data_IF_818006223877
#
_entry.id   IF_818006223877
#
_cell.length_a   1.000
_cell.length_b   1.000
_cell.length_c   1.000
_cell.angle_alpha   90.00
_cell.angle_beta   90.00
_cell.angle_gamma   90.00
#
_symmetry.space_group_name_H-M   'P 1'
#
loop_
_entity.id
_entity.type
_entity.pdbx_description
1 polymer ?
#
# COMPACT_ATOMS: atom_id res chain seq x y z
N UNK A 1 4.99 5.14 -8.48
CA UNK A 1 5.04 4.06 -8.59
C UNK A 1 5.96 3.11 -8.63
N UNK A 2 6.58 2.85 -7.68
CA UNK A 2 8.10 1.79 -7.37
C UNK A 2 7.00 0.40 -7.52
N UNK A 3 7.82 -0.41 -8.90
CA UNK A 3 7.61 -1.73 -9.10
C UNK A 3 8.61 -2.10 -8.69
N UNK A 4 9.09 -3.16 -8.00
CA UNK A 4 10.08 -4.13 -7.66
C UNK A 4 9.86 -5.52 -6.59
N UNK A 5 10.74 -6.27 -7.79
CA UNK A 5 10.04 -8.00 -7.70
C UNK A 5 10.61 -8.76 -6.21
N UNK A 6 10.21 -9.57 -5.75
CA UNK A 6 9.65 -9.94 -4.98
C UNK A 6 10.86 -10.35 -3.53
N UNK A 7 10.14 -10.34 -2.32
CA UNK A 7 10.80 -10.41 -0.77
C UNK A 7 12.37 -10.17 -0.58
N UNK A 8 12.46 -9.22 0.68
CA UNK A 8 13.26 -9.70 1.57
C UNK A 8 13.83 -7.81 2.67
N UNK A 9 12.42 -7.15 2.32
CA UNK A 9 13.21 -5.85 3.34
C UNK A 9 12.23 -4.74 3.45
N UNK A 10 10.87 -4.84 2.14
CA UNK A 10 9.68 -3.92 2.00
C UNK A 10 9.25 -3.35 3.20
N UNK A 11 8.52 -4.75 3.75
CA UNK A 11 8.13 -4.29 4.96
C UNK A 11 8.59 -3.62 6.35
N UNK A 12 9.57 -4.08 6.42
CA UNK A 12 10.88 -3.32 7.30
C UNK A 12 11.28 -1.89 7.23
N UNK A 13 11.23 -2.16 5.61
CA UNK A 13 11.55 -0.89 5.26
C UNK A 13 10.15 0.53 5.39
N UNK A 14 9.52 0.08 5.78
CA UNK A 14 7.41 0.47 5.76
C UNK A 14 7.68 1.11 6.56
N UNK A 15 8.01 0.09 8.06
CA UNK A 15 8.03 -0.03 9.54
C UNK A 15 8.65 1.58 9.80
N UNK A 16 10.21 0.82 9.44
CA UNK A 16 11.34 2.21 9.22
C UNK A 16 10.82 3.97 8.87
N UNK A 17 10.04 3.23 7.82
CA UNK A 17 9.57 5.02 6.73
C UNK A 17 8.41 5.65 8.16
N UNK A 18 7.47 5.09 8.49
CA UNK A 18 6.74 5.19 9.50
C UNK A 18 7.37 5.75 10.70
N UNK A 19 8.61 5.24 11.25
CA UNK A 19 8.82 5.74 12.21
C UNK A 19 9.81 7.19 12.30
N UNK A 20 10.14 7.12 10.70
CA UNK A 20 11.26 8.51 10.67
C UNK A 20 9.95 9.43 9.90
N UNK A 21 9.87 9.44 9.54
CA UNK A 21 8.26 10.53 8.92
C UNK A 21 7.44 10.69 9.84
N UNK A 22 7.12 10.07 10.74
CA UNK A 22 6.31 10.67 11.89
C UNK A 22 5.00 10.47 11.06
N UNK A 23 3.89 11.62 12.04
CA UNK A 23 2.25 11.47 10.88
C UNK A 23 2.66 12.04 9.83
N UNK A 24 1.49 12.10 9.10
CA UNK A 24 1.19 12.25 7.53
C UNK A 24 1.65 11.35 6.40
N UNK A 25 2.03 10.03 6.70
CA UNK A 25 2.48 9.14 5.75
C UNK A 25 1.22 7.47 6.17
N UNK A 26 0.96 7.64 4.81
CA UNK A 26 -0.17 6.89 4.67
C UNK A 26 0.83 5.28 3.92
N UNK A 27 0.70 4.27 4.85
CA UNK A 27 1.16 2.60 3.85
C UNK A 27 -0.13 2.49 3.59
N UNK A 28 0.11 2.16 2.03
CA UNK A 28 -1.36 1.58 1.45
C UNK A 28 -0.93 0.05 1.14
N UNK A 29 -1.20 -0.45 1.74
CA UNK A 29 -0.54 -2.50 1.39
C UNK A 29 -1.73 -3.50 0.72
N UNK A 30 -1.47 -3.76 -0.34
CA UNK A 30 -1.98 -4.34 -1.17
C UNK A 30 -2.24 -5.59 -1.12
N UNK A 31 -1.60 -6.23 0.05
CA UNK A 31 -1.88 -7.58 0.44
C UNK A 31 -2.95 -7.39 1.76
N UNK A 32 -2.79 -6.34 2.15
CA UNK A 32 -3.92 -6.16 3.53
C UNK A 32 -5.51 -6.38 2.69
N UNK A 33 -4.67 -5.08 1.42
CA UNK A 33 -6.04 -4.86 0.80
C UNK A 33 -7.02 -6.20 0.26
N UNK A 34 -6.25 -6.92 -0.43
CA UNK A 34 -6.65 -8.22 -1.39
C UNK A 34 -7.06 -9.08 0.22
N UNK A 35 -6.17 -9.49 1.31
CA UNK A 35 -6.53 -10.81 1.87
C UNK A 35 -7.52 -10.30 2.77
N UNK A 36 -6.69 -9.58 3.67
CA UNK A 36 -7.69 -9.12 5.08
C UNK A 36 -9.19 -8.40 4.79
N UNK A 37 -9.06 -7.33 3.81
CA UNK A 37 -10.42 -6.34 3.33
C UNK A 37 -11.33 -7.20 2.14
N UNK A 38 -10.74 -7.15 0.86
CA UNK A 38 -11.75 -7.71 0.25
C UNK A 38 -11.65 -9.24 0.00
N UNK A 39 -10.54 -10.33 0.99
CA UNK A 39 -10.61 -12.04 0.58
C UNK A 39 -10.60 -12.15 -0.60
N UNK A 40 -10.10 -11.95 -1.39
CA UNK A 40 -9.90 -12.09 -2.76
C UNK A 40 -8.84 -13.32 -3.09
N UNK A 41 -8.87 -13.91 -4.14
CA UNK A 41 -7.98 -14.47 -4.50
C UNK A 41 -6.84 -14.13 -5.70
N UNK A 42 -5.67 -13.62 -5.86
CA UNK A 42 -4.43 -13.03 -6.80
C UNK A 42 -5.21 -13.40 -7.90
N UNK A 43 -5.23 -12.28 -8.79
CA UNK A 43 -5.23 -12.53 -10.38
C UNK A 43 -5.66 -11.71 -10.89
N UNK A 44 -5.04 -11.86 -12.36
CA UNK A 44 -5.09 -10.62 -13.33
C UNK A 44 -6.91 -9.52 -13.21
N UNK A 45 -6.79 -8.17 -12.66
CA UNK A 45 -7.98 -7.67 -12.92
C UNK A 45 -8.84 -7.55 -11.33
N UNK A 46 -8.35 -8.45 -10.72
CA UNK A 46 -8.73 -8.31 -9.17
C UNK A 46 -9.14 -6.63 -8.65
N UNK A 47 -10.34 -6.88 -7.61
CA UNK A 47 -10.88 -5.47 -6.78
C UNK A 47 -10.00 -4.92 -6.46
N UNK A 48 -9.05 -5.55 -5.47
CA UNK A 48 -7.72 -5.22 -4.55
C UNK A 48 -6.81 -4.05 -5.80
N UNK A 49 -6.83 -3.79 -7.25
CA UNK A 49 -5.91 -2.99 -7.93
C UNK A 49 -6.69 -1.55 -7.97
N UNK A 50 -7.88 -1.88 -8.29
CA UNK A 50 -8.60 -0.50 -7.89
C UNK A 50 -8.71 -0.20 -6.95
N UNK A 51 -8.97 -0.57 -5.52
CA UNK A 51 -9.15 -0.24 -4.45
C UNK A 51 -7.49 0.37 -3.71
N UNK A 52 -6.62 -0.16 -4.20
CA UNK A 52 -5.25 0.34 -3.51
C UNK A 52 -5.25 1.76 -4.52
N UNK A 53 -5.87 1.79 -5.80
CA UNK A 53 -5.21 3.52 -6.83
C UNK A 53 -6.40 4.00 -6.07
N UNK A 54 -7.71 3.83 -5.32
CA UNK A 54 -8.24 4.73 -4.98
C UNK A 54 -8.25 5.35 -3.19
N UNK A 55 -7.13 3.80 -2.97
CA UNK A 55 -6.92 4.21 -1.29
C UNK A 55 -5.66 5.61 -1.07
N UNK A 56 -4.79 5.16 -2.32
CA UNK A 56 -3.62 5.84 -2.53
C UNK A 56 -4.10 7.83 -2.99
N UNK A 57 -5.06 7.67 -3.68
CA UNK A 57 -5.11 9.10 -4.42
C UNK A 57 -5.92 9.68 -3.04
N UNK A 58 -7.14 9.08 -2.94
CA UNK A 58 -7.52 9.91 -1.89
C UNK A 58 -6.89 10.08 -0.08
N UNK A 59 -5.94 9.29 0.10
CA UNK A 59 -4.84 10.24 0.78
C UNK A 59 -4.37 11.16 0.73
N UNK A 60 -3.67 10.58 -0.46
CA UNK A 60 -2.59 12.50 -1.52
C UNK A 60 -3.64 13.61 -0.75
N UNK A 61 -4.91 13.32 -2.26
CA UNK A 61 -6.29 14.55 -2.32
C UNK A 61 -6.32 15.31 -0.33
N UNK A 62 -5.79 14.01 0.65
CA UNK A 62 -6.22 14.32 1.97
C UNK A 62 -4.67 15.22 2.43
N UNK A 63 -3.95 15.16 2.02
CA UNK A 63 -2.77 16.03 2.38
C UNK A 63 -1.45 14.74 3.04
N UNK A 64 -1.75 13.48 2.99
CA UNK A 64 -1.02 12.64 3.20
C UNK A 64 -0.18 12.67 1.90
N UNK A 65 1.38 11.74 2.42
CA UNK A 65 1.96 11.39 1.80
C UNK A 65 1.48 9.32 1.47
N UNK A 66 1.64 8.97 0.42
CA UNK A 66 1.49 7.97 0.28
C UNK A 66 2.82 7.02 -0.03
N UNK A 67 2.92 5.75 -0.01
CA UNK A 67 3.61 4.70 0.08
C UNK A 67 3.06 3.32 -0.12
N UNK A 68 2.78 3.02 -1.24
CA UNK A 68 2.05 1.72 -1.41
C UNK A 68 3.31 0.44 -1.63
N UNK A 69 2.97 -0.40 -0.36
CA UNK A 69 4.01 -1.55 -0.16
C UNK A 69 2.77 -2.66 -0.73
N UNK A 70 3.52 -3.63 -1.30
CA UNK A 70 3.23 -4.88 -2.17
C UNK A 70 2.28 -6.11 -0.80
#
# INVERSE_FOLDING_TARGET
MVRGNRASGKSSVAARLRERFGRGLALVGQDNLRRVVLRERDRPGAANIGLTDLTAHYVLDAGFHAVVVR
#
